data_IF_177015603471
#
_entry.id   IF_177015603471
#
_cell.length_a   1.000
_cell.length_b   1.000
_cell.length_c   1.000
_cell.angle_alpha   90.00
_cell.angle_beta   90.00
_cell.angle_gamma   90.00
#
_symmetry.space_group_name_H-M   'P 1'
#
loop_
_entity.id
_entity.type
_entity.pdbx_description
1 polymer ?
#
# COMPACT_ATOMS: atom_id res chain seq x y z
N UNK A 1 22.97 20.92 -60.66
CA UNK A 1 22.39 19.31 -61.19
C UNK A 1 22.68 18.91 -60.00
N UNK A 2 21.49 18.33 -59.30
CA UNK A 2 21.01 18.47 -57.80
C UNK A 2 22.10 17.05 -57.18
N UNK A 3 23.09 17.41 -55.90
CA UNK A 3 23.45 16.40 -55.08
C UNK A 3 22.69 15.50 -54.49
N UNK A 4 23.56 14.13 -54.13
CA UNK A 4 23.44 13.11 -53.93
C UNK A 4 23.28 13.49 -52.02
N UNK A 5 22.12 14.07 -51.97
CA UNK A 5 21.99 13.90 -50.24
C UNK A 5 21.87 12.47 -49.42
N UNK A 6 22.66 11.79 -49.46
CA UNK A 6 22.99 10.50 -48.56
C UNK A 6 21.81 10.54 -46.91
N UNK A 7 20.61 11.21 -47.14
CA UNK A 7 20.03 10.68 -46.46
C UNK A 7 20.08 9.41 -45.60
N UNK A 8 20.56 9.56 -44.12
CA UNK A 8 20.48 8.06 -43.33
C UNK A 8 19.55 7.92 -43.24
N UNK A 9 19.18 6.22 -44.01
CA UNK A 9 18.36 5.92 -44.28
C UNK A 9 18.50 4.83 -42.83
N UNK A 10 18.16 5.91 -41.30
CA UNK A 10 18.39 4.69 -39.73
C UNK A 10 18.12 3.41 -40.65
N UNK A 11 19.21 2.32 -40.39
CA UNK A 11 18.21 0.83 -40.78
C UNK A 11 17.53 0.93 -39.75
N UNK A 12 16.52 0.35 -39.48
CA UNK A 12 15.77 -0.55 -38.16
C UNK A 12 16.27 -1.34 -37.63
N UNK A 13 16.33 -0.70 -36.56
CA UNK A 13 17.20 -2.19 -35.44
C UNK A 13 17.26 -3.54 -35.57
N UNK A 14 17.99 -4.30 -36.30
CA UNK A 14 17.98 -5.99 -36.28
C UNK A 14 17.41 -6.37 -35.05
N UNK A 15 16.71 -5.77 -33.64
CA UNK A 15 16.58 -6.29 -32.53
C UNK A 15 14.87 -6.34 -32.62
N UNK A 16 14.28 -6.96 -31.85
CA UNK A 16 13.19 -6.90 -31.60
C UNK A 16 12.24 -6.06 -30.88
N UNK A 17 11.03 -5.45 -31.38
CA UNK A 17 10.63 -4.17 -30.60
C UNK A 17 10.38 -5.55 -29.10
N UNK A 18 10.14 -6.26 -28.76
CA UNK A 18 9.29 -6.77 -27.81
C UNK A 18 10.66 -7.74 -27.03
N UNK A 19 10.32 -7.95 -26.01
CA UNK A 19 11.36 -9.30 -24.93
C UNK A 19 10.67 -10.42 -24.61
N UNK A 20 10.97 -11.69 -25.17
CA UNK A 20 10.02 -12.90 -23.99
C UNK A 20 10.05 -12.78 -23.00
N UNK A 21 8.84 -12.86 -22.44
CA UNK A 21 8.38 -12.37 -21.05
C UNK A 21 7.61 -11.19 -21.06
N UNK A 22 7.73 -10.36 -21.96
CA UNK A 22 7.20 -8.79 -21.93
C UNK A 22 5.53 -8.95 -22.15
N UNK A 23 4.66 -8.70 -21.84
CA UNK A 23 3.04 -8.52 -21.54
C UNK A 23 3.03 -7.40 -22.68
N UNK A 24 2.06 -7.70 -23.20
CA UNK A 24 1.31 -6.67 -24.36
C UNK A 24 -0.10 -6.73 -24.26
N UNK A 25 -0.72 -5.52 -24.99
CA UNK A 25 -1.94 -5.33 -25.31
C UNK A 25 -2.28 -5.23 -27.00
N UNK A 26 -3.44 -5.76 -27.05
CA UNK A 26 -3.80 -5.25 -28.36
C UNK A 26 -4.44 -4.07 -28.76
N UNK A 27 -4.02 -3.75 -29.72
CA UNK A 27 -4.51 -1.70 -29.62
C UNK A 27 -5.29 -1.58 -31.29
N UNK A 28 -5.01 -2.69 -32.09
CA UNK A 28 -5.85 -2.97 -33.21
C UNK A 28 -5.84 -4.15 -33.30
N UNK A 29 -7.18 -4.31 -34.32
CA UNK A 29 -7.36 -5.79 -34.94
C UNK A 29 -6.47 -6.22 -35.96
N UNK A 30 -6.07 -7.92 -35.99
CA UNK A 30 -5.13 -7.81 -37.01
C UNK A 30 -5.08 -8.06 -38.47
N UNK A 31 -4.28 -8.08 -38.92
CA UNK A 31 -4.22 -7.69 -40.95
C UNK A 31 -3.51 -8.58 -40.94
N UNK A 32 -3.84 -9.10 -42.53
CA UNK A 32 -2.47 -10.22 -43.10
C UNK A 32 -2.54 -11.45 -42.41
N UNK A 33 -3.42 -11.49 -41.46
CA UNK A 33 -2.94 -13.43 -40.57
C UNK A 33 -2.65 -13.17 -39.66
N UNK A 34 -2.24 -11.84 -39.48
CA UNK A 34 -1.74 -11.67 -37.63
C UNK A 34 -2.87 -12.06 -36.59
N UNK A 35 -2.80 -11.89 -35.74
CA UNK A 35 -3.88 -11.92 -34.09
C UNK A 35 -4.92 -12.45 -34.27
N UNK A 36 -5.16 -13.30 -35.30
CA UNK A 36 -6.90 -14.54 -35.36
C UNK A 36 -7.89 -14.03 -34.20
N UNK A 37 -8.68 -13.63 -34.56
CA UNK A 37 -9.68 -13.24 -33.37
C UNK A 37 -9.51 -12.69 -32.37
N UNK A 38 -8.28 -11.87 -32.10
CA UNK A 38 -7.71 -11.27 -30.96
C UNK A 38 -8.87 -9.65 -31.24
N UNK A 39 -9.34 -9.71 -30.22
CA UNK A 39 -10.11 -8.37 -29.78
C UNK A 39 -9.10 -7.51 -28.97
N UNK A 40 -9.31 -5.95 -30.08
CA UNK A 40 -8.63 -4.80 -29.05
C UNK A 40 -8.60 -4.85 -27.58
N UNK A 41 -7.76 -4.46 -26.96
CA UNK A 41 -7.60 -4.80 -25.40
C UNK A 41 -7.35 -6.10 -24.68
N UNK A 42 -7.39 -7.10 -25.55
CA UNK A 42 -7.04 -8.53 -25.11
C UNK A 42 -5.56 -8.53 -24.91
N UNK A 43 -5.05 -9.13 -24.02
CA UNK A 43 -3.13 -8.95 -23.25
C UNK A 43 -3.07 -10.28 -23.03
N UNK A 44 -1.61 -10.32 -23.67
CA UNK A 44 -1.03 -11.84 -23.80
C UNK A 44 0.24 -11.26 -23.07
N UNK A 45 1.22 -12.22 -23.49
CA UNK A 45 3.12 -12.39 -23.25
C UNK A 45 3.32 -13.07 -24.26
N UNK A 46 4.81 -12.20 -24.54
CA UNK A 46 5.38 -12.02 -25.99
C UNK A 46 6.35 -14.09 -25.47
N UNK A 47 6.34 -15.03 -26.29
CA UNK A 47 6.83 -16.11 -25.92
C UNK A 47 7.85 -15.99 -26.98
N UNK A 48 7.96 -15.51 -28.27
CA UNK A 48 9.26 -15.03 -28.89
C UNK A 48 8.59 -13.99 -29.45
N UNK A 49 10.16 -13.79 -30.35
CA UNK A 49 10.04 -12.05 -30.98
C UNK A 49 11.54 -12.19 -32.03
N UNK A 50 10.92 -11.45 -33.17
CA UNK A 50 11.97 -11.40 -34.07
C UNK A 50 12.13 -9.85 -34.37
N UNK A 51 12.88 -9.82 -35.52
CA UNK A 51 12.65 -8.32 -36.40
C UNK A 51 11.38 -7.82 -37.14
N UNK A 52 10.59 -8.74 -37.27
CA UNK A 52 9.46 -8.70 -38.13
C UNK A 52 8.17 -9.00 -37.64
N UNK A 53 8.12 -10.05 -36.37
CA UNK A 53 7.19 -10.58 -35.77
C UNK A 53 7.20 -10.78 -34.64
N UNK A 54 6.16 -10.73 -33.91
CA UNK A 54 5.96 -10.47 -31.97
C UNK A 54 5.14 -11.76 -31.61
N UNK A 55 5.42 -12.76 -31.48
CA UNK A 55 4.64 -13.65 -31.03
C UNK A 55 4.09 -13.76 -29.34
N UNK A 56 2.55 -13.77 -29.32
CA UNK A 56 2.36 -13.72 -28.00
C UNK A 56 1.21 -15.15 -28.01
N UNK A 57 1.31 -15.71 -26.52
CA UNK A 57 0.32 -16.59 -26.17
C UNK A 57 -0.70 -15.38 -25.18
N UNK A 58 -2.10 -16.36 -24.73
CA UNK A 58 -2.77 -16.27 -23.92
C UNK A 58 -3.62 -14.63 -24.13
N UNK A 59 -3.38 -13.86 -25.62
CA UNK A 59 -4.41 -13.24 -25.91
C UNK A 59 -5.59 -14.04 -26.67
N UNK A 60 -5.59 -15.35 -26.74
CA UNK A 60 -6.51 -16.40 -27.41
C UNK A 60 -5.98 -17.59 -27.21
N UNK A 61 -6.99 -18.66 -27.38
CA UNK A 61 -6.51 -20.20 -27.46
C UNK A 61 -5.74 -20.08 -28.23
N UNK A 62 -4.21 -20.04 -28.14
CA UNK A 62 -3.13 -20.36 -28.73
C UNK A 62 -1.86 -19.26 -29.34
N UNK A 63 -0.88 -19.81 -29.74
CA UNK A 63 0.20 -19.11 -29.95
C UNK A 63 0.26 -18.14 -31.79
N UNK A 64 -0.32 -16.58 -31.20
CA UNK A 64 -0.21 -16.08 -32.71
C UNK A 64 1.01 -14.86 -33.14
N UNK A 65 1.18 -14.54 -34.15
CA UNK A 65 1.98 -13.79 -34.63
C UNK A 65 0.80 -12.62 -34.57
N UNK A 66 1.66 -10.89 -34.05
CA UNK A 66 1.87 -9.93 -34.10
C UNK A 66 2.37 -8.79 -34.82
N UNK A 67 2.00 -8.01 -35.68
CA UNK A 67 3.04 -6.92 -35.91
C UNK A 67 2.72 -6.34 -35.12
N UNK A 68 3.83 -5.17 -34.85
CA UNK A 68 4.75 -4.47 -34.02
C UNK A 68 3.60 -3.24 -33.49
N UNK A 69 2.74 -2.78 -34.90
CA UNK A 69 1.83 -1.75 -34.24
C UNK A 69 0.39 -2.04 -34.11
N UNK A 70 0.44 -3.38 -34.09
CA UNK A 70 -0.78 -4.12 -33.18
C UNK A 70 -0.90 -4.38 -31.60
N UNK A 71 0.26 -4.25 -31.21
CA UNK A 71 0.47 -4.79 -30.20
C UNK A 71 0.95 -3.42 -29.63
N UNK A 72 1.03 -3.15 -28.14
CA UNK A 72 1.62 -2.13 -27.65
C UNK A 72 2.06 -2.91 -25.85
N UNK A 73 3.38 -2.03 -25.56
CA UNK A 73 3.76 -2.86 -23.65
C UNK A 73 3.06 -2.47 -23.34
N UNK A 74 2.45 -3.94 -22.12
CA UNK A 74 1.73 -3.41 -21.04
C UNK A 74 2.83 -3.72 -19.78
N UNK A 75 2.76 -2.65 -18.66
CA UNK A 75 3.45 -3.08 -17.97
C UNK A 75 2.70 -3.38 -16.54
N UNK A 76 3.37 -4.13 -15.38
CA UNK A 76 2.57 -4.28 -14.51
C UNK A 76 3.68 -3.82 -13.33
N UNK A 77 3.02 -3.33 -12.12
CA UNK A 77 3.95 -3.02 -10.78
C UNK A 77 5.11 -3.84 -10.65
N UNK A 78 6.02 -3.24 -10.27
CA UNK A 78 6.92 -4.33 -10.05
C UNK A 78 7.88 -4.74 -11.60
N UNK A 79 7.46 -4.28 -12.84
CA UNK A 79 8.25 -4.18 -13.99
C UNK A 79 9.95 -3.17 -13.52
N UNK A 80 11.20 -3.56 -14.08
CA UNK A 80 11.75 -2.88 -14.04
C UNK A 80 11.86 -2.60 -15.52
N UNK A 81 12.35 -0.68 -15.91
CA UNK A 81 11.95 -0.29 -16.92
C UNK A 81 13.39 0.42 -17.25
N UNK A 82 13.51 0.98 -18.57
CA UNK A 82 14.28 1.60 -18.68
C UNK A 82 13.58 2.58 -19.86
N UNK A 83 13.97 4.19 -19.86
CA UNK A 83 13.49 5.58 -20.20
C UNK A 83 14.18 5.83 -21.40
N UNK A 84 13.54 5.66 -22.38
CA UNK A 84 14.22 5.53 -24.06
C UNK A 84 13.99 6.94 -24.59
N UNK A 85 13.02 8.06 -24.07
CA UNK A 85 12.58 8.93 -24.84
C UNK A 85 12.33 9.89 -23.34
N UNK A 86 13.37 10.96 -23.46
CA UNK A 86 13.54 12.35 -22.00
C UNK A 86 11.79 12.55 -22.02
N UNK A 87 11.86 13.37 -21.26
CA UNK A 87 10.41 13.89 -20.52
C UNK A 87 10.98 15.01 -19.25
N UNK A 88 10.25 15.63 -18.92
CA UNK A 88 10.05 17.08 -17.44
C UNK A 88 10.87 16.84 -16.55
N UNK A 89 10.42 14.72 -16.44
CA UNK A 89 10.88 13.69 -15.16
C UNK A 89 12.40 13.05 -15.03
N UNK A 90 12.41 12.69 -16.56
CA UNK A 90 13.23 11.64 -16.91
C UNK A 90 13.84 12.08 -17.74
N UNK A 91 15.58 11.74 -17.86
CA UNK A 91 16.74 11.52 -18.95
C UNK A 91 16.45 10.55 -19.68
N UNK A 92 16.79 10.22 -20.80
CA UNK A 92 16.66 9.02 -21.42
C UNK A 92 18.14 8.35 -20.61
N UNK A 93 18.16 6.87 -20.37
CA UNK A 93 18.51 5.97 -19.79
C UNK A 93 18.38 5.62 -18.58
N UNK A 94 17.57 6.84 -17.76
CA UNK A 94 16.85 6.83 -16.49
C UNK A 94 16.26 5.05 -16.35
N UNK A 95 16.80 4.15 -15.17
CA UNK A 95 16.23 2.64 -14.91
C UNK A 95 15.12 3.34 -13.96
N UNK A 96 13.86 2.89 -13.97
CA UNK A 96 13.00 2.57 -12.40
C UNK A 96 12.24 1.62 -12.78
N UNK A 97 11.33 1.43 -11.43
CA UNK A 97 10.46 0.09 -11.53
C UNK A 97 9.04 0.73 -11.38
N UNK A 98 8.22 0.19 -12.33
CA UNK A 98 6.64 0.88 -12.79
C UNK A 98 6.23 0.53 -10.99
N UNK A 99 5.45 1.68 -10.44
CA UNK A 99 4.85 1.61 -9.56
C UNK A 99 2.74 1.16 -9.79
N UNK A 100 2.96 1.99 -10.96
CA UNK A 100 1.58 1.21 -11.69
C UNK A 100 0.99 1.35 -12.78
N UNK A 101 0.36 0.99 -13.83
CA UNK A 101 -0.42 1.06 -14.84
C UNK A 101 -1.06 1.60 -15.19
N UNK A 102 -1.13 3.05 -15.51
CA UNK A 102 -2.35 4.17 -15.82
C UNK A 102 -2.77 3.89 -17.33
N UNK A 103 -4.26 4.52 -17.39
CA UNK A 103 -4.55 4.19 -18.69
C UNK A 103 -4.14 5.06 -20.12
N UNK A 104 -3.57 6.27 -19.80
CA UNK A 104 -2.23 7.21 -20.89
C UNK A 104 -0.92 7.04 -19.99
N UNK A 105 -0.47 6.78 -18.83
CA UNK A 105 1.14 6.73 -18.13
C UNK A 105 0.89 5.62 -17.48
N UNK A 106 2.09 5.44 -17.65
CA UNK A 106 3.11 4.43 -16.51
C UNK A 106 3.63 5.41 -15.50
N UNK A 107 3.29 4.93 -14.54
CA UNK A 107 4.30 5.84 -12.95
C UNK A 107 5.28 4.99 -12.94
N UNK A 108 6.76 5.30 -12.44
CA UNK A 108 7.44 5.18 -13.21
C UNK A 108 8.38 5.41 -11.45
N UNK A 109 8.63 4.86 -10.45
CA UNK A 109 9.65 5.35 -9.64
C UNK A 109 11.18 5.16 -9.85
N UNK A 110 12.20 6.12 -9.60
CA UNK A 110 13.52 5.79 -9.62
C UNK A 110 14.20 5.56 -8.09
N UNK A 111 14.92 4.73 -7.86
CA UNK A 111 15.45 4.28 -6.58
C UNK A 111 15.93 5.05 -6.09
N UNK A 112 16.17 6.43 -6.60
CA UNK A 112 16.75 7.40 -5.44
C UNK A 112 15.63 8.74 -5.37
N UNK A 113 14.29 8.52 -5.77
CA UNK A 113 13.40 9.19 -5.58
C UNK A 113 11.75 8.89 -4.55
N UNK A 114 12.04 9.60 -3.21
CA UNK A 114 11.31 9.29 -1.95
C UNK A 114 9.65 9.98 -2.82
N UNK A 115 9.70 10.47 -3.67
CA UNK A 115 7.89 10.51 -4.47
C UNK A 115 7.26 9.15 -4.82
N UNK A 116 5.86 9.70 -5.20
CA UNK A 116 5.54 8.53 -5.74
C UNK A 116 6.31 8.41 -7.17
N UNK A 117 5.35 7.58 -7.90
CA UNK A 117 6.07 7.60 -9.24
C UNK A 117 5.82 8.75 -10.34
N UNK A 118 6.60 8.82 -11.33
CA UNK A 118 6.43 9.98 -12.19
C UNK A 118 5.59 9.46 -13.01
N UNK A 119 4.65 9.93 -14.64
CA UNK A 119 4.01 9.66 -15.24
C UNK A 119 5.01 9.48 -16.43
N UNK A 120 4.98 8.50 -17.09
CA UNK A 120 5.36 8.66 -18.63
C UNK A 120 4.82 7.34 -19.50
N UNK A 121 5.05 8.06 -20.47
CA UNK A 121 4.03 7.19 -21.83
C UNK A 121 4.92 5.80 -22.27
N UNK A 122 3.97 4.58 -21.85
CA UNK A 122 4.39 3.07 -22.08
C UNK A 122 5.14 3.28 -23.20
N UNK A 123 5.16 3.74 -24.20
CA UNK A 123 6.24 3.77 -25.86
C UNK A 123 7.84 4.69 -25.21
N UNK A 124 7.51 5.16 -24.24
CA UNK A 124 9.09 6.03 -23.82
C UNK A 124 9.87 5.18 -22.89
N UNK A 125 9.49 3.89 -22.82
CA UNK A 125 9.98 2.74 -21.62
C UNK A 125 10.53 1.34 -22.14
N UNK A 126 11.29 0.93 -22.20
CA UNK A 126 11.62 -0.06 -22.77
C UNK A 126 11.74 -1.58 -21.43
N UNK A 127 11.42 -2.38 -21.35
CA UNK A 127 11.07 -3.49 -20.27
C UNK A 127 12.56 -3.86 -20.35
N UNK A 128 13.06 -3.86 -18.93
CA UNK A 128 14.69 -4.51 -18.19
C UNK A 128 14.18 -6.06 -17.97
N UNK A 129 12.62 -6.20 -17.49
CA UNK A 129 12.57 -7.58 -16.52
C UNK A 129 11.44 -7.50 -15.65
N UNK A 130 10.65 -8.74 -15.45
CA UNK A 130 9.96 -8.48 -13.79
C UNK A 130 10.74 -8.15 -12.95
N UNK A 131 10.66 -7.07 -11.42
CA UNK A 131 11.55 -6.91 -10.88
C UNK A 131 12.29 -8.40 -10.35
N UNK A 132 13.16 -8.88 -9.66
CA UNK A 132 13.41 -10.21 -9.34
C UNK A 132 12.42 -10.11 -7.47
N UNK A 133 11.87 -11.18 -7.47
CA UNK A 133 10.76 -11.47 -6.75
C UNK A 133 11.44 -11.08 -5.10
N UNK A 134 13.03 -11.24 -5.00
CA UNK A 134 13.33 -10.50 -3.82
C UNK A 134 13.31 -9.12 -3.61
N UNK A 135 12.92 -8.58 -4.33
CA UNK A 135 12.26 -7.32 -3.86
C UNK A 135 10.81 -7.18 -4.12
N UNK A 136 10.07 -8.13 -3.92
CA UNK A 136 8.50 -8.07 -3.78
C UNK A 136 8.89 -7.41 -1.97
N UNK A 137 7.97 -6.07 -1.69
CA UNK A 137 7.82 -5.65 -0.55
C UNK A 137 7.99 -6.36 0.61
N UNK A 138 8.95 -6.45 1.30
CA UNK A 138 8.33 -7.28 2.57
C UNK A 138 7.18 -6.58 3.62
N UNK A 139 6.29 -7.03 2.97
CA UNK A 139 5.20 -6.57 3.42
C UNK A 139 4.78 -6.43 4.89
N UNK A 140 5.12 -5.13 5.07
CA UNK A 140 5.74 -4.63 6.36
C UNK A 140 4.39 -4.64 6.83
N UNK A 141 4.06 -5.42 8.16
CA UNK A 141 2.77 -5.65 8.67
C UNK A 141 2.56 -4.24 8.90
N UNK A 142 1.08 -4.14 8.83
CA UNK A 142 0.87 -2.78 9.14
C UNK A 142 1.26 -2.02 10.64
N UNK A 143 1.56 -1.23 10.64
CA UNK A 143 2.10 -0.49 11.97
C UNK A 143 0.70 0.01 12.56
N UNK A 144 -0.44 -0.27 11.95
CA UNK A 144 -1.53 0.08 13.02
C UNK A 144 -3.16 -0.55 12.78
N UNK A 145 -3.69 -1.55 13.11
CA UNK A 145 -5.00 -2.41 13.17
C UNK A 145 -6.49 -1.29 13.39
N UNK A 146 -7.32 -1.86 12.45
CA UNK A 146 -8.71 -1.40 13.22
C UNK A 146 -9.22 -1.51 14.70
N UNK A 147 -9.78 -0.78 15.19
CA UNK A 147 -9.54 -0.06 16.53
C UNK A 147 -8.62 0.42 16.96
N UNK A 148 -7.57 0.77 16.25
CA UNK A 148 -6.46 1.59 17.43
C UNK A 148 -7.23 3.27 17.03
N UNK A 149 -6.71 4.09 18.50
CA UNK A 149 -6.56 5.22 18.32
C UNK A 149 -5.20 6.09 17.72
N UNK A 150 -5.21 6.66 16.72
CA UNK A 150 -4.04 7.48 16.17
C UNK A 150 -4.11 8.83 16.72
N UNK A 151 -3.23 9.52 16.55
CA UNK A 151 -3.10 11.02 16.43
C UNK A 151 -2.28 11.63 15.64
N UNK A 152 -2.74 13.09 14.31
CA UNK A 152 -1.86 13.23 13.52
C UNK A 152 -0.93 14.20 13.79
N UNK A 153 0.30 14.30 13.94
CA UNK A 153 1.22 15.01 14.44
C UNK A 153 1.16 16.23 14.38
N UNK A 154 1.06 16.61 12.78
CA UNK A 154 0.79 18.09 12.46
C UNK A 154 -1.02 18.59 12.86
N UNK A 155 -1.84 17.91 13.38
CA UNK A 155 -3.01 18.47 14.43
C UNK A 155 -2.86 17.77 15.58
N UNK A 156 -1.90 18.36 16.65
CA UNK A 156 -2.19 17.98 17.76
C UNK A 156 -3.41 18.55 18.34
N UNK A 157 -4.43 17.45 18.62
CA UNK A 157 -5.53 17.81 19.14
C UNK A 157 -6.59 16.88 18.20
N UNK A 158 -6.49 16.44 17.14
CA UNK A 158 -7.38 15.39 16.18
C UNK A 158 -6.59 14.17 16.60
N UNK A 159 -7.55 13.31 17.61
CA UNK A 159 -7.57 11.48 17.22
C UNK A 159 -8.85 10.89 16.68
N UNK A 160 -8.41 10.09 16.01
CA UNK A 160 -9.64 9.01 15.37
C UNK A 160 -9.33 7.97 15.06
N UNK A 161 -10.14 7.11 15.16
CA UNK A 161 -10.23 5.59 15.46
C UNK A 161 -10.06 5.18 14.15
N UNK A 162 -9.16 4.22 14.05
CA UNK A 162 -9.10 3.66 12.59
C UNK A 162 -10.09 2.28 12.42
N UNK A 163 -10.97 2.61 11.29
CA UNK A 163 -11.98 1.49 11.14
C UNK A 163 -11.66 0.73 10.58
N UNK A 164 -10.69 0.42 9.22
CA UNK A 164 -9.82 -0.30 8.94
C UNK A 164 -8.87 0.11 8.34
N UNK A 165 -7.45 -0.89 8.19
CA UNK A 165 -6.27 -1.14 7.51
C UNK A 165 -6.22 -1.20 5.79
N UNK A 166 -6.62 -0.65 4.94
CA UNK A 166 -6.42 -1.11 3.44
C UNK A 166 -5.16 -1.55 3.40
N UNK A 167 -4.81 -2.87 2.40
CA UNK A 167 -3.09 -3.45 2.44
C UNK A 167 -2.91 -3.75 1.13
N UNK A 168 -3.75 -3.28 0.01
CA UNK A 168 -3.90 -2.95 -1.18
C UNK A 168 -3.09 -1.88 -1.72
N UNK A 169 -1.81 -2.17 -2.09
CA UNK A 169 -0.65 -1.18 -2.84
C UNK A 169 -0.33 -0.08 -2.09
N UNK A 170 -0.75 0.56 -1.41
CA UNK A 170 -0.28 1.55 -0.09
C UNK A 170 -1.45 1.51 0.90
N UNK A 171 -0.63 1.78 1.84
CA UNK A 171 -1.06 1.48 3.91
C UNK A 171 -1.91 2.83 3.90
N UNK A 172 -3.20 1.89 3.70
CA UNK A 172 -4.48 3.52 3.98
C UNK A 172 -4.91 3.36 5.21
N UNK A 173 -5.22 4.25 5.42
CA UNK A 173 -5.84 3.98 7.26
C UNK A 173 -7.20 5.01 6.76
N UNK A 174 -8.22 4.05 7.10
CA UNK A 174 -9.73 4.68 7.25
C UNK A 174 -9.84 4.81 8.60
N UNK A 175 -10.78 6.41 8.68
CA UNK A 175 -11.71 6.21 10.07
C UNK A 175 -13.07 6.48 10.49
N UNK A 176 -13.20 5.88 11.37
CA UNK A 176 -14.71 6.10 11.08
C UNK A 176 -15.47 7.35 11.21
N UNK A 177 -16.84 7.33 10.77
CA UNK A 177 -18.11 8.65 10.63
C UNK A 177 -17.69 9.30 9.60
N UNK A 178 -17.70 8.68 7.74
CA UNK A 178 -17.35 9.03 6.76
C UNK A 178 -18.05 9.95 6.26
N UNK A 179 -17.32 10.97 5.35
CA UNK A 179 -17.46 12.07 4.89
C UNK A 179 -18.07 13.56 5.05
N UNK A 180 -17.58 13.88 6.14
CA UNK A 180 -17.33 15.25 6.35
C UNK A 180 -16.51 16.06 5.30
N UNK A 181 -16.91 16.73 3.97
CA UNK A 181 -16.23 17.57 3.35
C UNK A 181 -15.13 17.89 4.16
N UNK A 182 -14.16 16.86 3.95
CA UNK A 182 -12.66 17.68 4.58
C UNK A 182 -11.59 16.54 3.97
N UNK A 183 -11.16 17.54 2.78
CA UNK A 183 -9.84 17.06 2.49
C UNK A 183 -9.53 15.45 2.34
N UNK A 184 -10.15 14.50 1.43
CA UNK A 184 -9.51 13.42 1.27
C UNK A 184 -8.43 13.79 0.55
N UNK A 185 -7.98 14.97 -0.23
CA UNK A 185 -6.56 14.98 -1.00
C UNK A 185 -5.46 15.40 0.16
N UNK A 186 -5.68 15.48 1.21
CA UNK A 186 -4.64 16.68 1.78
C UNK A 186 -4.35 15.70 3.79
N UNK A 187 -4.45 14.80 4.12
CA UNK A 187 -3.55 13.80 4.07
C UNK A 187 -3.37 12.66 3.07
N UNK A 188 -2.66 13.17 2.02
CA UNK A 188 -1.67 13.36 0.92
C UNK A 188 -0.64 12.07 1.16
N UNK A 189 -0.74 11.20 1.76
CA UNK A 189 1.13 10.58 0.80
C UNK A 189 1.90 10.98 2.20
N UNK A 190 1.78 11.24 3.51
CA UNK A 190 2.86 10.78 4.40
C UNK A 190 2.76 10.44 5.54
N UNK A 191 2.51 8.93 5.53
CA UNK A 191 2.11 7.91 6.10
C UNK A 191 2.35 6.84 7.44
N UNK A 192 3.97 7.50 7.21
CA UNK A 192 4.79 6.85 8.51
C UNK A 192 5.10 7.68 10.19
N UNK A 193 5.54 8.89 9.71
CA UNK A 193 6.23 9.79 10.68
C UNK A 193 5.28 10.45 11.07
N UNK A 194 3.92 11.34 10.08
CA UNK A 194 3.43 12.24 10.47
C UNK A 194 1.39 11.55 11.57
N UNK A 195 1.59 10.24 11.76
CA UNK A 195 0.78 9.86 12.71
C UNK A 195 1.18 9.03 13.45
N UNK A 196 0.74 9.44 14.81
CA UNK A 196 1.28 8.00 16.03
C UNK A 196 0.13 7.36 16.60
N UNK A 197 0.61 6.61 17.42
CA UNK A 197 -0.36 5.42 18.04
C UNK A 197 -1.09 6.42 19.16
N UNK A 198 -2.20 6.82 19.35
CA UNK A 198 -2.53 7.19 20.80
C UNK A 198 -2.51 5.99 21.89
N UNK A 199 -1.82 5.62 22.56
CA UNK A 199 -1.82 4.24 23.69
C UNK A 199 -2.78 4.97 24.26
N UNK A 200 -4.63 4.18 24.60
CA UNK A 200 -4.86 4.99 25.55
C UNK A 200 -4.36 5.19 27.00
N UNK A 201 -4.58 6.54 27.12
CA UNK A 201 -3.60 6.59 28.04
C UNK A 201 -3.77 6.01 29.61
N UNK A 202 -3.02 5.07 29.64
CA UNK A 202 -2.90 3.64 30.69
C UNK A 202 -3.54 4.28 31.89
N UNK A 203 -4.72 4.36 32.06
CA UNK A 203 -5.81 4.68 33.18
C UNK A 203 -5.18 3.46 34.73
N UNK A 204 -4.95 4.27 35.95
CA UNK A 204 -4.54 2.49 36.28
C UNK A 204 -5.96 2.01 37.06
N UNK A 205 -5.60 1.09 36.74
CA UNK A 205 -6.44 0.12 37.07
C UNK A 205 -6.64 -0.92 38.79
N UNK A 206 -7.62 -1.36 39.30
CA UNK A 206 -7.27 -2.33 40.59
C UNK A 206 -8.31 -3.17 40.17
N UNK A 207 -7.81 -4.31 41.40
CA UNK A 207 -9.12 -5.26 41.09
C UNK A 207 -9.39 -5.30 42.66
N UNK A 208 -10.73 -5.08 43.10
CA UNK A 208 -11.45 -5.81 44.00
C UNK A 208 -12.25 -6.85 43.97
N UNK A 209 -12.34 -7.28 45.32
CA UNK A 209 -13.45 -8.55 45.19
C UNK A 209 -14.99 -7.91 46.07
N UNK A 210 -15.53 -8.75 45.30
CA UNK A 210 -17.25 -7.94 45.24
C UNK A 210 -17.58 -8.85 46.46
N UNK A 211 -18.22 -8.53 47.24
CA UNK A 211 -19.05 -8.87 48.85
C UNK A 211 -20.50 -8.53 48.55
N UNK A 212 -21.38 -9.30 48.45
CA UNK A 212 -22.83 -8.40 48.81
C UNK A 212 -22.71 -7.37 47.86
N UNK A 213 -22.45 -7.74 46.28
CA UNK A 213 -22.60 -6.68 45.50
C UNK A 213 -22.29 -5.18 45.62
N UNK A 214 -20.92 -5.08 46.88
CA UNK A 214 -20.20 -4.03 46.93
C UNK A 214 -18.99 -3.98 46.80
N UNK A 215 -18.22 -3.24 46.12
CA UNK A 215 -16.21 -3.56 46.00
C UNK A 215 -15.51 -3.40 47.41
N UNK A 216 -14.91 -4.34 47.86
CA UNK A 216 -13.73 -4.10 48.94
C UNK A 216 -12.43 -4.51 48.15
N UNK A 217 -11.81 -3.74 47.95
CA UNK A 217 -10.62 -3.62 47.58
C UNK A 217 -9.62 -3.63 48.82
N UNK A 218 -8.83 -4.23 48.39
CA UNK A 218 -7.31 -4.43 49.57
C UNK A 218 -7.10 -3.30 50.19
N UNK A 219 -6.46 -3.77 51.56
CA UNK A 219 -6.09 -2.46 52.30
C UNK A 219 -4.63 -1.74 51.29
N UNK A 220 -4.22 -2.53 50.71
CA UNK A 220 -2.95 -2.54 49.93
C UNK A 220 -3.28 -2.93 48.05
N UNK A 221 -3.85 -2.08 47.71
CA UNK A 221 -4.41 -2.76 45.83
C UNK A 221 -3.49 -2.67 44.88
N UNK A 222 -2.80 -3.68 44.98
CA UNK A 222 -1.81 -3.75 43.90
C UNK A 222 -3.08 -2.79 42.23
N UNK A 223 -2.19 -1.61 41.83
CA UNK A 223 -1.72 -1.22 39.99
C UNK A 223 -1.46 -1.42 39.46
N UNK A 224 -2.69 -1.45 38.59
CA UNK A 224 -2.25 -2.11 36.94
C UNK A 224 -1.95 -1.34 36.31
N UNK A 225 -1.07 -0.91 35.04
CA UNK A 225 -0.57 -0.60 34.21
C UNK A 225 -1.94 0.27 33.40
N UNK A 226 -2.62 -1.06 33.21
CA UNK A 226 -3.92 -1.62 32.29
C UNK A 226 -5.32 -2.21 32.78
N UNK A 227 -5.99 -2.21 32.05
CA UNK A 227 -7.62 -2.75 32.37
C UNK A 227 -7.37 -4.02 32.13
N UNK A 228 -6.52 -4.23 31.00
CA UNK A 228 -6.25 -5.51 30.37
C UNK A 228 -5.14 -6.59 31.25
N UNK A 229 -4.29 -5.97 31.77
CA UNK A 229 -3.54 -6.60 32.68
C UNK A 229 -4.33 -6.88 34.36
N UNK A 230 -5.38 -6.21 34.97
CA UNK A 230 -6.31 -6.33 35.92
C UNK A 230 -7.26 -7.48 35.76
N UNK A 231 -7.23 -7.54 34.20
CA UNK A 231 -8.58 -8.73 33.81
C UNK A 231 -8.04 -9.99 34.06
N UNK A 232 -6.55 -9.78 34.09
CA UNK A 232 -5.53 -10.89 34.17
C UNK A 232 -5.80 -11.57 35.75
N UNK A 233 -5.61 -10.69 36.13
CA UNK A 233 -5.31 -10.67 37.71
C UNK A 233 -6.62 -11.25 38.45
N UNK A 234 -7.57 -10.54 37.64
CA UNK A 234 -9.24 -10.86 38.43
C UNK A 234 -9.06 -12.33 37.88
N UNK A 235 -8.86 -12.62 36.79
CA UNK A 235 -9.41 -14.15 36.50
C UNK A 235 -8.12 -15.16 37.39
N UNK A 236 -7.47 -14.82 37.31
CA UNK A 236 -6.62 -15.95 38.31
C UNK A 236 -6.65 -15.88 40.01
N UNK A 237 -7.44 -14.55 40.23
CA UNK A 237 -7.79 -14.61 41.55
C UNK A 237 -9.20 -15.36 41.49
N UNK A 238 -9.96 -14.92 40.44
CA UNK A 238 -11.50 -16.23 40.60
C UNK A 238 -11.20 -17.83 40.42
N UNK A 239 -9.74 -17.82 39.43
CA UNK A 239 -9.86 -19.11 39.40
C UNK A 239 -9.32 -19.57 41.04
N UNK A 240 -7.98 -19.16 41.83
CA UNK A 240 -7.49 -19.00 43.06
C UNK A 240 -8.43 -19.09 44.27
N UNK A 241 -9.52 -18.91 43.78
CA UNK A 241 -10.83 -18.65 44.91
C UNK A 241 -12.20 -18.66 44.65
N UNK A 242 -12.14 -19.90 44.18
CA UNK A 242 -14.05 -20.56 43.94
C UNK A 242 -14.79 -19.60 44.65
N UNK A 243 -15.89 -18.97 43.90
CA UNK A 243 -17.08 -18.76 44.26
C UNK A 243 -17.11 -17.45 44.82
N UNK A 244 -16.09 -16.86 44.88
CA UNK A 244 -15.51 -15.15 45.00
C UNK A 244 -15.78 -14.75 43.46
N UNK A 245 -16.56 -13.24 43.20
CA UNK A 245 -16.46 -12.21 42.27
C UNK A 245 -15.24 -11.03 42.19
N UNK A 246 -15.13 -10.79 41.33
CA UNK A 246 -13.97 -9.99 41.26
C UNK A 246 -14.39 -8.98 40.30
N UNK A 247 -14.03 -7.87 40.65
CA UNK A 247 -14.14 -6.37 39.53
C UNK A 247 -12.87 -5.53 39.55
N UNK A 248 -13.06 -5.12 37.83
CA UNK A 248 -11.80 -4.43 37.66
C UNK A 248 -12.56 -3.09 37.64
N UNK A 249 -11.63 -1.97 38.31
CA UNK A 249 -12.23 -0.58 38.65
C UNK A 249 -11.09 -0.02 37.58
N UNK A 250 -11.51 0.81 36.69
CA UNK A 250 -10.20 1.83 36.06
C UNK A 250 -10.32 3.25 36.91
N UNK A 251 -9.30 4.10 36.74
CA UNK A 251 -9.46 5.22 37.30
C UNK A 251 -9.79 6.38 36.07
N UNK A 252 -10.88 7.09 36.06
CA UNK A 252 -11.46 7.34 35.38
C UNK A 252 -10.74 9.15 35.67
N UNK A 253 -10.98 10.12 34.42
CA UNK A 253 -9.88 11.02 34.67
C UNK A 253 -11.65 12.16 35.54
N UNK A 254 -11.66 12.51 36.65
CA UNK A 254 -12.91 13.25 36.87
C UNK A 254 -12.11 14.03 38.46
N UNK A 255 -11.85 15.20 38.78
CA UNK A 255 -11.28 15.40 40.17
C UNK A 255 -13.22 15.16 40.70
N UNK A 256 -12.85 14.05 41.48
CA UNK A 256 -14.31 14.10 42.52
C UNK A 256 -14.16 14.43 44.12
N UNK A 257 -14.24 15.71 44.10
CA UNK A 257 -14.86 16.66 44.99
C UNK A 257 -13.31 16.58 45.95
N UNK A 258 -13.06 18.13 46.39
CA UNK A 258 -12.17 18.89 47.51
C UNK A 258 -12.42 17.48 48.34
N UNK A 259 -11.94 16.17 48.55
CA UNK A 259 -11.74 15.99 49.75
C UNK A 259 -10.90 16.11 50.93
N UNK A 260 -11.49 16.79 51.83
CA UNK A 260 -10.55 17.46 52.94
C UNK A 260 -10.33 15.97 53.89
N UNK A 261 -9.33 15.53 53.53
CA UNK A 261 -8.80 14.16 54.90
C UNK A 261 -8.46 15.32 56.12
N UNK A 262 -9.13 14.86 56.90
CA UNK A 262 -8.78 15.46 58.63
C UNK A 262 -8.43 14.26 58.71
N UNK A 263 -6.77 14.15 59.21
CA UNK A 263 -6.36 13.46 59.89
C UNK A 263 -7.03 13.03 61.30
N UNK A 264 -7.27 12.36 61.81
CA UNK A 264 -7.48 12.02 63.74
C UNK A 264 -6.84 10.94 64.06
N UNK A 265 -5.67 12.35 64.70
CA UNK A 265 -5.12 11.21 65.61
C UNK A 265 -5.52 10.60 66.68
#
# INVERSE_FOLDING_TARGET
>A
MYGLHKEECEMASDKPKYKVGQRVRVVREGHNGSGHDACVGDVGTVFAADPNATYCEGIINGPWYFHDSEIEPVFSPGDRVRVTRCNAYFAKGDEGVVERDGKHSVYVKRGDYQRSGLPISAESLEWLGAADSAERNEQQEPKFKAGDVVRLKRFPGVSRTIAGVKTEYSQGVSFDGGTAYDYADTIGWDYEESIELVHPVSQPCIVALVKHGKPRPSQWPHVHHSAAEATKEAERLASVNPGKQFDVYQRVTGRVGDVQVREVA
#
